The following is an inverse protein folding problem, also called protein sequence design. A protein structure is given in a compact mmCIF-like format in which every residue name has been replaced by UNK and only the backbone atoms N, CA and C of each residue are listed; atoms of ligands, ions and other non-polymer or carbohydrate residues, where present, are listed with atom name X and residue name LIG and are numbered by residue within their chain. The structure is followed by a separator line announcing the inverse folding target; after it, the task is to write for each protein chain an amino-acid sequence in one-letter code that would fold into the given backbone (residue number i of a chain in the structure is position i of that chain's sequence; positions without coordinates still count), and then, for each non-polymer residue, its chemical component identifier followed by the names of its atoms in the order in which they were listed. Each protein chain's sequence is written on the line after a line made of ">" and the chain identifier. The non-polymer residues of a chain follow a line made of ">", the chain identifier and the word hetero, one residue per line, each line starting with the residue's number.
data_IF_275295406878
#
_entry.id   IF_275295406878
#
_cell.length_a   1.000
_cell.length_b   1.000
_cell.length_c   1.000
_cell.angle_alpha   90.00
_cell.angle_beta   90.00
_cell.angle_gamma   90.00
#
_symmetry.space_group_name_H-M   'P 1'
#
loop_
_entity.id
_entity.type
_entity.pdbx_description
1 polymer ?
#
# COMPACT_ATOMS: atom_id res chain seq x y z
N UNK A 1 20.73 -29.88 8.43
CA UNK A 1 19.04 -30.09 8.54
C UNK A 1 19.25 -29.18 6.66
N UNK A 2 17.70 -30.01 6.04
CA UNK A 2 17.50 -29.10 4.67
C UNK A 2 17.25 -27.71 4.65
N UNK A 3 17.75 -26.92 3.94
CA UNK A 3 17.31 -25.47 3.97
C UNK A 3 15.79 -25.77 3.01
N UNK A 4 15.01 -25.18 3.82
CA UNK A 4 13.36 -25.33 3.38
C UNK A 4 12.57 -24.39 3.58
N UNK A 5 13.09 -23.18 4.34
CA UNK A 5 12.65 -21.99 4.58
C UNK A 5 13.08 -20.47 3.49
N UNK A 6 11.65 -19.63 3.60
CA UNK A 6 11.59 -18.43 2.37
C UNK A 6 11.47 -17.68 3.67
N UNK A 7 12.16 -16.18 4.08
CA UNK A 7 11.94 -15.44 4.62
C UNK A 7 11.60 -14.31 4.25
N UNK A 8 10.82 -13.27 4.09
CA UNK A 8 10.20 -12.20 3.44
C UNK A 8 9.56 -11.33 4.30
N UNK A 9 10.42 -9.93 3.92
CA UNK A 9 10.32 -8.93 4.67
C UNK A 9 10.25 -7.54 3.52
N UNK A 10 9.60 -6.70 3.69
CA UNK A 10 8.87 -5.32 3.11
C UNK A 10 8.90 -3.87 3.62
N UNK A 11 9.07 -2.67 3.17
CA UNK A 11 8.61 -1.67 3.57
C UNK A 11 9.56 -1.24 4.56
N UNK A 12 10.85 -1.20 4.68
CA UNK A 12 11.96 -0.72 5.65
C UNK A 12 12.40 0.86 5.57
N UNK A 13 12.27 1.14 4.42
CA UNK A 13 12.48 2.38 4.31
C UNK A 13 13.25 3.13 4.46
N UNK A 14 14.63 2.56 4.41
CA UNK A 14 15.97 3.34 4.63
C UNK A 14 16.19 4.92 3.66
N UNK A 15 16.42 5.72 4.42
CA UNK A 15 16.76 6.98 3.96
C UNK A 15 17.96 7.61 4.10
N UNK A 16 17.59 9.28 4.66
CA UNK A 16 19.15 9.60 5.47
C UNK A 16 19.02 9.90 6.71
N UNK A 17 18.23 9.50 7.39
CA UNK A 17 17.59 8.99 9.03
C UNK A 17 17.52 10.56 9.88
N UNK A 18 16.80 11.20 8.76
CA UNK A 18 16.53 13.04 9.18
C UNK A 18 14.56 12.70 9.70
N UNK A 19 14.54 14.22 10.70
CA UNK A 19 13.27 13.86 11.21
C UNK A 19 12.31 13.49 10.67
N UNK A 20 12.30 13.56 8.75
CA UNK A 20 10.86 13.01 8.43
C UNK A 20 11.20 11.69 7.69
N UNK A 21 12.29 11.11 7.71
CA UNK A 21 12.65 9.26 7.84
C UNK A 21 11.67 8.90 8.49
N UNK A 22 10.84 7.50 7.88
CA UNK A 22 10.36 6.65 8.83
C UNK A 22 11.15 5.38 9.31
N UNK A 23 12.24 5.64 8.37
CA UNK A 23 13.08 4.55 9.12
C UNK A 23 14.24 5.22 9.98
N UNK A 24 14.64 4.87 11.72
CA UNK A 24 15.49 5.74 12.52
C UNK A 24 16.49 4.64 13.31
N UNK A 25 15.89 3.93 13.27
CA UNK A 25 17.13 2.71 14.27
C UNK A 25 17.37 1.45 13.61
N UNK A 26 19.00 1.21 13.80
CA UNK A 26 19.41 0.53 12.90
C UNK A 26 19.06 -1.60 13.73
N UNK A 27 19.20 -0.88 14.81
CA UNK A 27 19.29 -2.46 15.92
C UNK A 27 18.85 -3.56 15.85
N UNK A 28 16.73 -3.38 15.49
CA UNK A 28 16.03 -4.17 15.33
C UNK A 28 16.31 -4.65 13.99
N UNK A 29 16.26 -4.14 12.61
CA UNK A 29 16.52 -4.78 11.94
C UNK A 29 17.79 -5.62 11.79
N UNK A 30 18.81 -4.88 11.82
CA UNK A 30 20.39 -5.70 11.95
C UNK A 30 20.36 -6.86 12.83
N UNK A 31 19.86 -6.79 13.94
CA UNK A 31 19.44 -8.42 14.66
C UNK A 31 18.77 -9.22 13.40
N UNK A 32 17.49 -8.66 13.39
CA UNK A 32 16.74 -9.92 12.35
C UNK A 32 17.39 -10.90 11.08
N UNK A 33 18.12 -9.52 10.10
CA UNK A 33 18.71 -10.10 9.42
C UNK A 33 20.35 -11.17 9.55
N UNK A 34 20.34 -10.63 10.69
CA UNK A 34 21.86 -11.54 11.26
C UNK A 34 21.48 -12.69 11.53
N UNK A 35 20.33 -13.18 12.39
CA UNK A 35 19.69 -14.21 12.48
C UNK A 35 19.47 -15.20 11.27
N UNK A 36 18.27 -14.09 10.55
CA UNK A 36 18.22 -15.02 8.93
C UNK A 36 19.55 -15.56 8.52
N UNK A 37 20.57 -14.54 8.24
CA UNK A 37 22.09 -15.00 8.03
C UNK A 37 22.27 -16.49 8.61
N UNK A 38 21.95 -16.96 9.61
CA UNK A 38 22.80 -17.81 10.74
C UNK A 38 21.62 -18.88 10.89
N UNK A 39 20.44 -18.78 10.28
CA UNK A 39 19.49 -20.29 10.40
C UNK A 39 20.06 -20.75 9.24
N UNK A 40 20.41 -22.19 9.70
CA UNK A 40 20.63 -23.25 8.45
C UNK A 40 19.34 -23.62 7.71
N UNK A 41 18.23 -23.22 8.30
CA UNK A 41 16.80 -23.87 7.33
C UNK A 41 16.44 -22.67 6.24
N UNK A 42 17.22 -21.38 6.67
CA UNK A 42 16.71 -20.78 5.51
C UNK A 42 16.99 -20.85 4.40
N UNK A 43 16.71 -21.00 3.16
CA UNK A 43 17.39 -20.94 2.11
C UNK A 43 16.94 -19.77 1.10
N UNK A 44 16.08 -18.89 1.26
CA UNK A 44 16.16 -17.88 0.65
C UNK A 44 15.37 -16.21 1.48
N UNK A 45 15.69 -14.98 1.18
CA UNK A 45 15.53 -14.13 1.69
C UNK A 45 15.25 -13.64 0.47
N UNK A 46 13.72 -12.87 0.58
CA UNK A 46 13.15 -12.00 -0.11
C UNK A 46 12.53 -10.65 0.56
N UNK A 47 13.62 -9.56 -0.20
CA UNK A 47 13.44 -8.15 0.05
C UNK A 47 11.98 -7.82 -0.90
N UNK A 48 11.05 -7.59 -0.25
CA UNK A 48 10.02 -6.90 -1.44
C UNK A 48 9.28 -5.92 -1.15
N UNK A 49 10.12 -5.02 -1.69
CA UNK A 49 10.07 -3.56 -2.34
C UNK A 49 10.07 -2.91 -0.49
N UNK A 50 10.33 -1.70 -1.09
CA UNK A 50 10.60 -0.49 -0.28
C UNK A 50 11.46 -0.68 0.99
N UNK A 51 12.55 -1.15 0.25
CA UNK A 51 13.76 -1.15 1.09
C UNK A 51 14.64 0.18 1.54
N UNK A 52 14.43 0.61 0.02
CA UNK A 52 14.76 2.29 0.06
C UNK A 52 14.19 2.95 0.19
N UNK A 53 13.98 4.08 0.83
CA UNK A 53 13.00 5.25 0.13
C UNK A 53 13.59 6.53 -0.20
N UNK A 54 13.65 7.14 -1.53
CA UNK A 54 13.88 7.68 -2.51
C UNK A 54 12.94 8.93 -2.74
N UNK A 55 11.27 8.79 -2.17
CA UNK A 55 10.29 9.53 -1.80
C UNK A 55 10.15 10.75 -0.98
N UNK A 56 11.04 10.29 0.92
CA UNK A 56 10.34 10.57 1.63
C UNK A 56 11.79 12.16 1.93
N UNK A 57 11.61 13.00 1.12
CA UNK A 57 12.53 14.24 1.02
C UNK A 57 11.56 15.55 1.50
N UNK A 58 12.03 16.52 1.78
CA UNK A 58 11.46 17.93 1.90
C UNK A 58 11.51 18.48 0.00
N UNK A 59 10.61 18.88 -0.45
CA UNK A 59 10.70 19.33 -2.06
C UNK A 59 11.68 20.48 -2.22
N UNK A 60 12.24 21.10 -1.52
CA UNK A 60 13.62 21.50 -1.70
C UNK A 60 15.34 20.71 -1.69
N UNK A 61 14.59 19.39 -1.17
CA UNK A 61 15.92 18.20 -0.82
C UNK A 61 15.80 17.55 -1.81
N UNK A 62 17.01 17.03 -2.76
CA UNK A 62 16.95 16.37 -3.93
C UNK A 62 17.09 14.97 -3.60
N UNK A 63 16.43 13.78 -3.28
CA UNK A 63 16.27 12.66 -2.60
C UNK A 63 17.57 11.79 -2.71
N UNK A 64 18.27 11.32 -1.79
CA UNK A 64 19.17 10.55 -1.73
C UNK A 64 19.03 9.30 -3.13
N UNK A 65 20.14 8.95 -3.45
CA UNK A 65 20.53 7.94 -4.45
C UNK A 65 20.22 6.51 -3.53
N UNK A 66 20.16 5.34 -3.89
CA UNK A 66 20.46 4.19 -2.56
C UNK A 66 22.17 3.92 -2.66
N UNK A 67 23.13 4.37 -3.58
CA UNK A 67 24.56 4.53 -2.92
C UNK A 67 24.61 5.33 -1.64
N UNK A 68 24.10 6.48 -1.68
CA UNK A 68 24.05 7.53 -0.40
C UNK A 68 23.50 6.96 0.87
N UNK A 69 22.25 6.22 0.25
CA UNK A 69 21.80 5.34 1.35
C UNK A 69 22.86 4.08 2.11
N UNK A 70 23.18 3.32 1.42
CA UNK A 70 23.63 2.41 1.58
C UNK A 70 24.79 2.58 2.41
N UNK A 71 25.61 4.00 1.94
CA UNK A 71 26.69 4.21 2.84
C UNK A 71 26.59 4.57 3.81
N UNK A 72 25.09 5.31 4.33
CA UNK A 72 24.46 5.78 5.35
C UNK A 72 24.23 4.64 6.71
N UNK A 73 23.66 3.45 6.44
CA UNK A 73 24.08 2.59 6.90
C UNK A 73 24.38 1.56 6.73
N UNK A 74 25.55 1.32 7.35
CA UNK A 74 26.50 0.27 6.93
C UNK A 74 26.16 -0.72 8.12
N UNK A 75 25.57 -0.95 9.56
CA UNK A 75 24.99 -1.87 9.99
C UNK A 75 23.93 -2.66 9.31
N UNK A 76 23.68 -2.37 8.78
CA UNK A 76 22.23 -2.79 8.04
C UNK A 76 22.93 -3.60 6.88
N UNK A 77 23.79 -2.69 6.06
CA UNK A 77 24.54 -3.25 4.54
C UNK A 77 25.43 -4.40 5.04
N UNK A 78 26.63 -4.29 6.17
CA UNK A 78 27.27 -5.86 6.67
C UNK A 78 25.85 -6.49 6.81
N UNK A 79 25.02 -6.53 7.79
CA UNK A 79 24.10 -7.58 7.71
C UNK A 79 23.42 -8.56 6.46
N UNK A 80 23.01 -7.48 5.84
CA UNK A 80 22.48 -8.05 4.34
C UNK A 80 23.55 -8.54 3.58
N UNK A 81 24.80 -7.95 3.35
CA UNK A 81 26.08 -9.12 3.08
C UNK A 81 26.23 -9.94 3.69
N UNK A 82 26.03 -10.64 4.98
CA UNK A 82 26.19 -11.86 5.62
C UNK A 82 25.25 -12.55 4.93
N UNK A 83 23.48 -12.19 4.73
CA UNK A 83 22.81 -12.69 3.77
C UNK A 83 23.27 -13.23 3.02
N UNK A 84 23.73 -12.64 1.98
CA UNK A 84 24.02 -12.58 0.77
C UNK A 84 25.44 -13.53 0.41
N UNK A 85 25.86 -13.67 1.63
CA UNK A 85 26.82 -14.37 1.18
C UNK A 85 26.48 -15.71 1.97
N UNK A 86 25.42 -16.04 2.90
CA UNK A 86 25.42 -17.55 3.45
C UNK A 86 24.09 -18.16 2.58
N UNK A 87 23.26 -17.65 2.60
CA UNK A 87 22.01 -17.98 1.94
C UNK A 87 21.79 -18.40 0.74
N UNK A 88 21.47 -19.33 0.05
CA UNK A 88 21.70 -19.99 -1.37
C UNK A 88 21.17 -18.55 -2.15
N UNK A 89 19.82 -17.73 -2.12
CA UNK A 89 19.66 -16.73 -2.77
C UNK A 89 18.94 -15.58 -1.53
N UNK A 90 19.60 -14.28 -2.29
CA UNK A 90 18.40 -13.26 -1.67
C UNK A 90 18.42 -12.34 -2.86
N UNK A 91 16.73 -12.38 -2.93
CA UNK A 91 15.66 -11.35 -3.82
C UNK A 91 15.50 -10.18 -3.75
N UNK A 92 15.79 -9.47 -4.53
CA UNK A 92 15.03 -7.87 -4.41
C UNK A 92 13.89 -7.72 -5.32
N UNK A 93 12.74 -7.54 -5.04
CA UNK A 93 11.84 -6.80 -5.68
C UNK A 93 11.85 -5.15 -5.58
N UNK A 94 11.35 -4.28 -6.60
CA UNK A 94 11.43 -3.34 -6.24
C UNK A 94 9.56 -3.05 -5.66
N UNK A 95 9.47 -1.84 -4.80
CA UNK A 95 7.77 -1.42 -4.30
C UNK A 95 8.24 0.40 -5.01
N UNK A 96 7.21 1.38 -4.82
CA UNK A 96 6.81 2.19 -4.99
C UNK A 96 7.88 3.17 -4.96
N UNK A 97 8.94 2.90 -3.39
CA UNK A 97 9.75 3.89 -2.87
C UNK A 97 10.90 4.09 -3.50
N UNK A 98 11.45 2.91 -4.24
CA UNK A 98 12.66 2.24 -4.83
C UNK A 98 12.27 2.11 -5.52
N UNK A 99 11.21 2.51 -6.82
CA UNK A 99 11.08 1.53 -8.24
C UNK A 99 12.42 1.98 -9.30
N UNK A 100 13.26 2.73 -8.68
CA UNK A 100 14.74 2.81 -10.06
C UNK A 100 15.88 2.51 -9.26
N UNK A 101 15.65 1.60 -8.21
CA UNK A 101 16.81 0.60 -8.01
C UNK A 101 16.82 -0.34 -8.68
N UNK A 102 18.62 -0.27 -9.12
CA UNK A 102 18.97 -1.58 -10.16
C UNK A 102 19.93 -2.27 -9.74
N UNK A 103 20.23 -3.11 -10.54
CA UNK A 103 20.47 -4.33 -9.96
C UNK A 103 22.43 -3.71 -9.92
N UNK A 104 22.77 -2.57 -10.53
CA UNK A 104 24.38 -2.28 -10.29
C UNK A 104 24.27 -1.25 -9.37
N UNK A 105 22.77 -0.77 -8.05
CA UNK A 105 23.08 0.04 -7.34
C UNK A 105 23.38 -1.41 -6.14
N UNK A 106 22.44 -2.62 -5.94
CA UNK A 106 22.54 -3.45 -5.06
C UNK A 106 23.94 -4.26 -5.13
N UNK A 107 24.35 -4.59 -6.25
CA UNK A 107 25.76 -5.19 -6.56
C UNK A 107 26.81 -3.96 -5.69
N UNK A 108 26.62 -2.77 -5.09
CA UNK A 108 27.51 -2.28 -4.20
C UNK A 108 27.71 -3.25 -3.23
N UNK A 109 26.00 -3.45 -2.72
CA UNK A 109 26.24 -4.44 -1.73
C UNK A 109 26.68 -5.77 -1.38
N UNK A 110 26.19 -6.29 -2.33
CA UNK A 110 26.84 -8.35 -3.01
C UNK A 110 26.15 -8.17 -4.24
N UNK A 111 26.63 -8.81 -5.13
CA UNK A 111 26.56 -9.52 -6.44
C UNK A 111 25.85 -10.41 -6.16
N UNK A 112 25.29 -10.99 -5.36
CA UNK A 112 24.50 -12.18 -5.17
C UNK A 112 23.33 -12.05 -4.22
N UNK A 113 23.12 -10.58 -5.08
CA UNK A 113 21.75 -9.79 -4.13
C UNK A 113 21.10 -9.78 -6.18
N UNK A 114 19.76 -10.59 -6.07
CA UNK A 114 19.13 -10.50 -7.16
C UNK A 114 18.46 -9.67 -7.25
N UNK A 115 18.19 -8.58 -8.52
CA UNK A 115 17.33 -7.79 -8.60
C UNK A 115 16.39 -8.55 -9.51
N UNK A 116 15.14 -9.05 -9.20
CA UNK A 116 13.82 -10.03 -9.76
C UNK A 116 12.76 -9.37 -9.91
N UNK A 117 11.48 -9.59 -10.91
CA UNK A 117 10.44 -8.98 -10.81
C UNK A 117 9.68 -9.78 -10.35
N UNK A 118 8.49 -9.40 -9.52
CA UNK A 118 7.62 -10.40 -9.36
C UNK A 118 7.37 -11.40 -10.04
N UNK A 119 6.83 -11.19 -11.65
CA UNK A 119 6.37 -12.20 -12.59
C UNK A 119 7.41 -13.23 -12.47
N UNK A 120 9.02 -12.81 -12.52
CA UNK A 120 9.38 -13.77 -12.99
C UNK A 120 9.63 -15.01 -11.25
N UNK A 121 9.52 -13.92 -10.11
CA UNK A 121 9.72 -15.03 -9.03
C UNK A 121 9.05 -16.06 -8.59
N UNK A 122 7.39 -15.20 -9.06
CA UNK A 122 6.37 -16.62 -9.09
C UNK A 122 5.74 -17.43 -10.15
N UNK A 123 6.77 -17.39 -11.12
CA UNK A 123 6.84 -17.96 -11.81
C UNK A 123 7.73 -19.70 -11.57
N UNK A 124 8.93 -19.47 -10.67
CA UNK A 124 9.47 -20.39 -9.74
C UNK A 124 8.64 -20.84 -8.50
N UNK A 125 7.31 -20.22 -8.35
CA UNK A 125 6.56 -20.82 -7.20
C UNK A 125 4.78 -21.29 -7.12
N UNK A 126 4.64 -21.34 -8.31
CA UNK A 126 3.44 -21.22 -8.74
C UNK A 126 2.21 -21.66 -7.87
N UNK A 127 2.61 -22.88 -7.67
CA UNK A 127 1.42 -23.99 -6.95
C UNK A 127 1.47 -23.01 -5.31
N UNK A 128 2.27 -22.26 -4.79
CA UNK A 128 2.47 -21.58 -3.56
C UNK A 128 1.94 -20.42 -3.03
N UNK A 129 2.82 -19.66 -3.82
CA UNK A 129 3.09 -17.86 -3.35
C UNK A 129 2.70 -17.02 -4.68
N UNK A 130 2.06 -16.37 -4.62
CA UNK A 130 2.38 -15.13 -4.94
C UNK A 130 2.68 -13.69 -4.32
N UNK A 131 4.04 -13.80 -4.74
CA UNK A 131 4.56 -12.40 -4.38
C UNK A 131 4.81 -11.52 -5.17
N UNK A 132 3.86 -9.68 -4.69
CA UNK A 132 4.67 -8.76 -5.76
C UNK A 132 4.54 -7.33 -3.97
N UNK A 133 5.06 -5.99 -4.32
CA UNK A 133 4.66 -5.20 -3.47
C UNK A 133 3.26 -5.00 -3.18
N UNK A 134 2.49 -4.52 -4.34
CA UNK A 134 0.74 -4.48 -4.20
C UNK A 134 0.98 -3.01 -4.70
N UNK A 135 1.83 -2.05 -4.85
CA UNK A 135 1.74 -0.68 -5.26
C UNK A 135 1.09 -0.38 -6.72
N UNK A 136 0.84 -1.62 -7.59
CA UNK A 136 0.92 -1.60 -9.19
C UNK A 136 -0.56 -1.41 -9.36
N UNK A 137 -1.30 -1.47 -8.29
CA UNK A 137 -2.57 -1.27 -8.38
C UNK A 137 -3.36 0.04 -7.02
N UNK A 138 -2.72 0.40 -6.52
CA UNK A 138 -2.43 1.77 -5.88
C UNK A 138 -3.00 3.06 -6.95
N UNK A 139 -3.43 3.56 -7.17
CA UNK A 139 -4.37 4.87 -7.71
C UNK A 139 -3.03 5.90 -7.73
N UNK A 140 -2.28 6.45 -6.54
CA UNK A 140 -1.56 7.25 -6.48
C UNK A 140 -0.28 6.52 -6.41
N UNK A 141 0.42 5.32 -6.22
CA UNK A 141 1.15 4.86 -6.14
C UNK A 141 1.86 4.06 -6.94
N UNK A 142 1.11 3.83 -8.17
CA UNK A 142 1.82 2.41 -9.05
C UNK A 142 1.80 3.57 -10.62
N UNK A 143 3.61 3.34 -10.77
CA UNK A 143 3.89 4.18 -11.98
C UNK A 143 3.05 4.54 -12.82
N UNK A 144 3.44 6.39 -13.37
CA UNK A 144 2.82 6.54 -14.30
C UNK A 144 3.99 6.12 -15.65
N UNK A 145 3.24 6.13 -16.49
CA UNK A 145 3.32 5.21 -17.78
C UNK A 145 3.09 6.31 -19.17
N UNK A 146 2.23 7.55 -18.49
CA UNK A 146 1.83 8.42 -19.16
C UNK A 146 3.35 9.25 -20.57
N UNK A 147 4.55 9.28 -20.22
CA UNK A 147 5.58 10.02 -20.38
C UNK A 147 5.85 11.05 -21.11
N UNK A 148 5.16 11.89 -19.98
CA UNK A 148 5.52 13.71 -20.01
C UNK A 148 6.37 13.54 -18.83
N UNK A 149 7.01 14.49 -18.65
CA UNK A 149 8.39 15.00 -17.91
C UNK A 149 8.60 15.07 -16.74
N UNK A 150 7.33 14.59 -16.01
CA UNK A 150 7.77 13.89 -14.47
C UNK A 150 8.63 12.89 -14.19
N UNK A 151 8.79 12.34 -15.18
CA UNK A 151 9.65 11.13 -14.91
C UNK A 151 9.39 9.75 -14.67
N UNK A 152 8.11 9.52 -14.54
CA UNK A 152 7.47 8.42 -14.33
C UNK A 152 6.99 7.92 -12.97
N UNK A 153 7.50 9.44 -12.34
CA UNK A 153 7.11 8.89 -11.09
C UNK A 153 5.25 9.45 -10.83
N UNK A 154 4.99 8.37 -9.58
CA UNK A 154 3.44 8.57 -9.63
C UNK A 154 2.85 9.91 -8.50
N UNK A 155 1.13 10.35 -8.56
CA UNK A 155 1.23 11.23 -8.27
C UNK A 155 1.46 11.46 -6.24
N UNK A 156 1.73 9.67 -5.82
CA UNK A 156 1.91 9.80 -4.39
C UNK A 156 3.45 10.22 -3.90
N UNK A 157 4.59 9.92 -5.44
CA UNK A 157 5.51 10.52 -4.82
C UNK A 157 5.39 12.07 -4.54
N UNK A 158 4.49 13.18 -4.71
CA UNK A 158 4.68 14.34 -5.04
C UNK A 158 3.83 14.70 -3.84
N UNK A 159 2.78 13.62 -3.19
CA UNK A 159 2.09 13.90 -1.76
C UNK A 159 3.49 13.29 -0.85
N UNK A 160 4.08 12.44 -1.01
CA UNK A 160 4.75 12.49 -0.19
C UNK A 160 6.11 13.42 0.23
N UNK A 161 6.68 14.04 -0.69
CA UNK A 161 7.47 15.04 -0.86
C UNK A 161 6.66 16.74 -0.23
N UNK A 162 5.45 16.62 0.08
CA UNK A 162 5.11 17.67 0.48
C UNK A 162 4.36 17.20 1.86
N UNK A 163 4.28 16.01 2.29
CA UNK A 163 4.13 15.54 3.57
C UNK A 163 5.56 15.84 4.71
N UNK A 164 6.39 15.22 3.74
CA UNK A 164 7.77 15.84 4.00
C UNK A 164 8.37 17.21 4.93
N UNK A 165 7.55 17.98 3.69
CA UNK A 165 7.83 19.55 4.10
C UNK A 165 7.30 20.53 4.98
N UNK A 166 6.03 19.54 5.15
CA UNK A 166 5.06 19.88 6.40
C UNK A 166 5.47 19.64 7.68
N UNK A 167 6.23 18.10 7.88
CA UNK A 167 6.44 17.42 8.61
C UNK A 167 5.62 17.72 10.09
N UNK A 168 4.14 16.74 9.96
CA UNK A 168 3.30 16.34 9.98
C UNK A 168 2.15 15.71 9.87
N UNK A 169 3.40 14.24 9.65
CA UNK A 169 2.54 13.04 8.80
C UNK A 169 0.96 12.36 9.34
N UNK A 170 0.80 12.37 10.44
CA UNK A 170 -0.29 11.91 11.00
C UNK A 170 -1.35 12.54 10.61
N UNK A 171 -1.67 13.75 11.28
CA UNK A 171 -2.76 14.44 11.05
C UNK A 171 -3.00 14.75 9.17
N UNK A 172 -1.85 15.22 8.09
CA UNK A 172 -2.05 14.87 6.91
C UNK A 172 -3.04 13.43 6.28
N UNK A 173 -2.36 12.80 6.81
CA UNK A 173 -2.77 11.44 6.12
C UNK A 173 -4.04 11.20 6.80
N UNK A 174 -4.17 11.35 7.78
CA UNK A 174 -6.23 11.08 8.03
C UNK A 174 -6.75 12.52 7.51
N UNK A 175 -6.41 13.32 7.35
CA UNK A 175 -7.15 14.63 6.23
C UNK A 175 -6.83 14.49 5.15
N UNK A 176 -6.05 13.96 4.59
CA UNK A 176 -5.74 13.16 3.34
C UNK A 176 -6.81 11.68 2.78
N UNK A 177 -7.12 10.77 3.73
CA UNK A 177 -8.03 9.78 4.08
C UNK A 177 -9.57 10.60 4.02
N UNK A 178 -9.57 11.56 4.34
CA UNK A 178 -11.42 11.89 4.74
C UNK A 178 -11.92 12.77 3.56
N UNK A 179 -11.12 13.34 2.88
CA UNK A 179 -10.74 13.83 1.28
C UNK A 179 -11.36 12.75 0.39
N UNK A 180 -10.63 12.01 0.44
CA UNK A 180 -10.49 10.53 -0.37
C UNK A 180 -11.95 10.37 -0.40
N UNK A 181 -11.87 9.51 1.41
CA UNK A 181 -13.59 8.84 1.11
C UNK A 181 -14.97 9.81 1.03
N UNK A 182 -15.13 11.25 1.19
CA UNK A 182 -15.73 12.11 1.20
C UNK A 182 -16.31 12.29 -0.39
N UNK A 183 -15.39 12.33 -1.79
CA UNK A 183 -15.23 12.36 -2.43
C UNK A 183 -15.56 10.80 -3.45
N UNK A 184 -15.03 10.03 -3.10
CA UNK A 184 -16.06 8.57 -3.32
C UNK A 184 -17.35 8.18 -3.11
N UNK A 185 -17.47 8.71 -1.87
CA UNK A 185 -19.00 8.71 -1.45
C UNK A 185 -20.19 9.77 -2.46
N UNK A 186 -19.32 10.65 -2.94
CA UNK A 186 -19.90 11.52 -4.46
C UNK A 186 -20.68 10.60 -5.40
N UNK A 187 -19.04 10.16 -5.92
CA UNK A 187 -19.23 9.56 -7.05
C UNK A 187 -20.30 8.47 -7.12
N UNK A 188 -19.82 7.20 -5.86
CA UNK A 188 -21.27 6.58 -5.60
C UNK A 188 -22.69 6.76 -5.61
N UNK A 189 -22.87 8.09 -4.79
CA UNK A 189 -23.85 8.67 -5.19
C UNK A 189 -24.42 9.34 -6.63
N UNK A 190 -23.75 9.34 -7.30
CA UNK A 190 -23.81 9.60 -8.34
C UNK A 190 -24.22 8.49 -9.47
N UNK A 191 -23.11 7.56 -8.87
CA UNK A 191 -23.68 6.29 -9.93
C UNK A 191 -24.96 5.43 -9.50
N UNK A 192 -25.49 5.34 -8.60
CA UNK A 192 -26.57 5.41 -8.16
C UNK A 192 -27.87 5.51 -9.02
N UNK A 193 -27.41 7.20 -9.20
CA UNK A 193 -28.96 7.72 -9.50
C UNK A 193 -28.73 7.58 -11.30
N UNK A 194 -27.50 7.46 -11.56
CA UNK A 194 -27.63 7.14 -13.40
C UNK A 194 -28.03 5.41 -13.23
N UNK A 195 -27.57 5.26 -12.57
CA UNK A 195 -28.21 3.44 -12.27
C UNK A 195 -29.85 3.33 -12.55
N UNK A 196 -30.15 4.42 -11.86
CA UNK A 196 -31.68 4.46 -11.45
C UNK A 196 -32.45 4.43 -12.98
N UNK A 197 -32.17 6.12 -13.15
CA UNK A 197 -32.53 6.39 -14.54
C UNK A 197 -32.24 5.14 -15.84
N UNK A 198 -31.14 4.68 -15.98
CA UNK A 198 -31.19 3.38 -16.96
C UNK A 198 -32.15 1.97 -16.48
N UNK A 199 -32.31 1.77 -15.21
CA UNK A 199 -33.13 0.71 -15.23
C UNK A 199 -34.41 1.29 -15.60
N UNK A 200 -35.52 2.34 -15.97
CA UNK A 200 -36.10 2.64 -16.68
C UNK A 200 -36.50 2.18 -18.34
N UNK A 201 -37.51 1.65 -18.44
CA UNK A 201 -37.05 0.58 -20.01
C UNK A 201 -37.32 1.73 -21.05
N UNK A 202 -37.92 3.09 -21.19
CA UNK A 202 -37.75 4.07 -22.05
C UNK A 202 -36.35 4.48 -22.26
N UNK A 203 -35.38 4.21 -22.21
CA UNK A 203 -34.00 4.72 -22.16
C UNK A 203 -33.29 3.82 -22.28
N UNK A 204 -33.55 2.40 -22.46
CA UNK A 204 -32.45 1.16 -22.32
C UNK A 204 -31.80 1.31 -23.70
N UNK A 205 -31.77 1.86 -25.03
CA UNK A 205 -31.27 1.49 -25.82
C UNK A 205 -30.73 2.35 -26.99
N UNK A 206 -31.12 3.61 -26.71
CA UNK A 206 -30.82 4.99 -27.66
C UNK A 206 -29.57 5.72 -27.00
N UNK A 207 -29.13 5.30 -25.23
CA UNK A 207 -28.59 6.26 -24.56
C UNK A 207 -27.27 5.78 -23.95
N UNK A 208 -27.26 4.25 -24.40
CA UNK A 208 -26.10 3.67 -23.46
C UNK A 208 -24.81 4.28 -23.64
N UNK A 209 -24.55 4.66 -25.07
CA UNK A 209 -22.74 5.72 -25.47
C UNK A 209 -22.92 7.14 -25.04
N UNK A 210 -24.25 7.97 -25.07
CA UNK A 210 -24.61 9.19 -23.86
C UNK A 210 -23.96 9.34 -22.56
N UNK A 211 -24.98 8.16 -22.20
CA UNK A 211 -24.27 7.84 -20.59
C UNK A 211 -23.26 7.71 -20.09
N UNK A 212 -22.46 7.03 -20.85
CA UNK A 212 -21.18 6.52 -20.93
C UNK A 212 -20.02 7.49 -20.81
N UNK A 213 -20.23 8.55 -21.67
CA UNK A 213 -20.08 10.15 -21.85
C UNK A 213 -19.85 10.67 -21.02
N UNK A 214 -21.28 10.61 -20.78
CA UNK A 214 -21.48 11.93 -19.22
C UNK A 214 -20.52 11.27 -17.64
N UNK A 215 -21.27 10.45 -17.79
CA UNK A 215 -19.95 9.34 -16.27
C UNK A 215 -18.41 9.73 -16.84
N UNK A 216 -18.18 9.90 -18.06
CA UNK A 216 -16.79 9.82 -18.10
C UNK A 216 -16.16 11.29 -17.83
N UNK A 217 -17.53 12.15 -18.63
CA UNK A 217 -17.13 13.56 -18.28
C UNK A 217 -17.01 13.94 -16.68
N UNK A 218 -18.11 13.55 -15.73
CA UNK A 218 -18.37 13.85 -14.45
C UNK A 218 -16.74 13.32 -13.71
N UNK A 219 -16.31 12.02 -14.21
CA UNK A 219 -15.48 11.49 -13.39
C UNK A 219 -13.92 12.14 -13.70
N UNK A 220 -13.96 12.85 -14.98
CA UNK A 220 -12.67 13.59 -15.69
C UNK A 220 -12.90 14.87 -14.44
N UNK A 221 -14.12 15.68 -14.44
CA UNK A 221 -14.56 16.39 -13.27
C UNK A 221 -13.99 16.64 -12.06
N UNK A 222 -14.49 15.22 -11.97
CA UNK A 222 -14.47 14.82 -10.44
C UNK A 222 -12.99 14.75 -9.86
N UNK A 223 -12.39 13.76 -10.54
CA UNK A 223 -10.89 13.84 -10.75
C UNK A 223 -9.90 14.83 -10.87
N UNK A 224 -10.38 16.13 -11.44
CA UNK A 224 -9.38 17.04 -11.40
C UNK A 224 -9.62 17.80 -10.04
N UNK A 225 -10.88 18.22 -9.47
CA UNK A 225 -11.49 18.73 -8.12
C UNK A 225 -10.67 17.61 -7.03
N UNK A 226 -10.28 16.96 -6.81
CA UNK A 226 -9.76 15.14 -6.18
C UNK A 226 -8.37 16.20 -5.82
N UNK A 227 -7.95 16.10 -6.89
CA UNK A 227 -6.27 16.20 -7.13
C UNK A 227 -6.49 17.62 -6.69
N UNK A 228 -6.91 18.76 -7.19
CA UNK A 228 -6.98 20.08 -6.87
C UNK A 228 -6.87 20.11 -5.21
N UNK A 229 -8.18 19.22 -4.48
CA UNK A 229 -8.01 19.47 -2.87
C UNK A 229 -7.48 18.94 -2.61
N UNK A 230 -6.49 17.25 -2.43
CA UNK A 230 -5.37 16.99 -1.76
C UNK A 230 -4.14 17.75 -2.01
N UNK A 231 -3.89 17.99 -3.21
CA UNK A 231 -2.70 19.44 -3.26
C UNK A 231 -2.84 20.95 -2.80
N UNK A 232 -4.10 21.12 -2.77
CA UNK A 232 -4.67 22.33 -2.05
C UNK A 232 -4.38 22.19 -0.70
N UNK A 233 -4.86 21.38 0.01
CA UNK A 233 -4.51 20.57 1.21
C UNK A 233 -3.16 20.98 1.78
N UNK A 234 -2.21 19.93 1.45
CA UNK A 234 -0.97 19.92 1.49
C UNK A 234 -0.29 21.03 1.44
N UNK A 235 -0.09 21.76 0.14
CA UNK A 235 0.26 23.02 0.40
C UNK A 235 -0.19 24.04 1.37
N UNK A 236 -1.17 24.11 1.99
CA UNK A 236 -2.14 24.59 3.29
C UNK A 236 -1.06 24.37 4.28
N UNK A 237 -0.88 22.76 4.74
CA UNK A 237 0.03 22.57 5.79
C UNK A 237 1.37 22.80 5.36
N UNK A 238 2.20 22.87 4.58
CA UNK A 238 3.73 23.30 4.48
C UNK A 238 3.38 24.62 4.29
N UNK A 239 2.49 25.25 4.35
CA UNK A 239 2.37 26.79 4.80
C UNK A 239 2.89 27.43 6.31
N UNK A 240 2.76 26.27 6.91
CA UNK A 240 2.55 26.74 8.43
C UNK A 240 4.17 26.05 8.94
N UNK A 241 4.74 25.28 7.85
CA UNK A 241 6.39 25.50 8.15
C UNK A 241 7.16 26.51 7.59
N UNK A 242 6.34 26.75 5.98
CA UNK A 242 7.32 27.62 4.78
C UNK A 242 6.04 28.62 4.47
N UNK A 243 5.64 29.68 4.97
CA UNK A 243 4.45 30.32 4.26
C UNK A 243 4.78 31.31 2.62
N UNK A 244 5.74 30.68 2.53
CA UNK A 244 6.04 31.42 0.60
C UNK A 244 5.83 30.09 -0.46
N UNK A 245 5.61 28.79 0.31
CA UNK A 245 5.30 27.71 -0.73
C UNK A 245 3.72 27.87 -1.40
N UNK A 246 3.64 27.79 -2.39
CA UNK A 246 2.39 28.31 -3.65
C UNK A 246 2.57 27.37 -4.95
N UNK A 247 1.55 27.59 -5.63
CA UNK A 247 1.89 26.28 -7.09
C UNK A 247 2.99 26.70 -7.76
N UNK A 248 3.87 27.72 -7.37
CA UNK A 248 4.76 28.18 -8.27
C UNK A 248 6.18 27.33 -7.64
N UNK A 249 6.30 27.11 -6.49
CA UNK A 249 6.98 26.73 -5.68
C UNK A 249 7.54 24.97 -6.48
N UNK A 250 8.62 24.91 -6.27
CA UNK A 250 9.32 23.83 -7.36
C UNK A 250 9.89 22.26 -6.04
N UNK A 251 9.58 21.98 -6.82
CA UNK A 251 9.92 20.27 -6.12
C UNK A 251 11.26 19.86 -6.70
N UNK A 252 12.06 19.49 -6.26
CA UNK A 252 13.38 18.90 -6.64
C UNK A 252 13.76 17.89 -6.97
N UNK A 253 13.35 16.95 -8.56
CA UNK A 253 13.45 15.35 -8.53
C UNK A 253 15.02 14.89 -8.67
N UNK A 254 14.74 13.61 -8.31
CA UNK A 254 16.50 13.00 -8.05
C UNK A 254 17.44 13.21 -8.77
N UNK A 255 17.09 13.71 -10.03
CA UNK A 255 17.96 14.12 -11.62
C UNK A 255 18.31 15.59 -11.14
N UNK A 256 17.69 16.04 -10.17
CA UNK A 256 18.12 17.51 -9.96
C UNK A 256 17.21 18.70 -10.94
N UNK A 257 16.13 17.80 -11.66
CA UNK A 257 15.14 18.26 -12.47
C UNK A 257 14.03 19.08 -11.39
N UNK A 258 13.25 20.06 -11.95
CA UNK A 258 12.12 20.72 -11.28
C UNK A 258 11.02 20.63 -11.57
N UNK A 259 10.03 20.62 -11.03
CA UNK A 259 8.77 20.10 -11.60
C UNK A 259 7.91 21.29 -10.06
N UNK A 260 6.99 22.26 -11.32
CA UNK A 260 6.10 22.96 -9.70
C UNK A 260 5.11 22.92 -9.45
N UNK A 261 4.33 22.89 -8.60
CA UNK A 261 3.11 22.56 -7.74
C UNK A 261 1.88 22.80 -8.55
N UNK A 262 2.08 23.16 -9.30
CA UNK A 262 1.01 24.13 -10.25
C UNK A 262 0.75 22.80 -10.95
N UNK A 263 2.10 22.43 -12.06
CA UNK A 263 2.50 21.38 -12.89
C UNK A 263 2.06 20.12 -12.22
N UNK A 264 2.05 19.25 -11.23
CA UNK A 264 1.60 18.20 -10.69
C UNK A 264 0.19 18.07 -10.51
N UNK A 265 -0.78 19.21 -10.28
CA UNK A 265 -2.26 19.28 -10.23
C UNK A 265 -2.45 19.15 -12.15
N UNK A 266 -2.10 20.26 -12.84
CA UNK A 266 -2.14 20.10 -14.48
C UNK A 266 -2.02 18.24 -14.80
N UNK A 267 -1.04 18.01 -14.04
CA UNK A 267 -0.64 16.48 -15.06
C UNK A 267 -1.60 15.42 -14.67
N UNK A 268 -1.55 15.09 -12.86
CA UNK A 268 -2.59 13.98 -12.69
C UNK A 268 -3.99 14.30 -12.49
N UNK A 269 -4.42 15.81 -13.09
CA UNK A 269 -6.06 15.66 -13.09
C UNK A 269 -7.01 14.69 -14.36
N UNK A 270 -6.12 13.60 -14.89
CA UNK A 270 -7.18 12.70 -15.51
C UNK A 270 -7.00 11.19 -14.53
N UNK A 271 -5.77 11.26 -13.39
CA UNK A 271 -5.80 10.22 -12.85
C UNK A 271 -6.91 9.15 -12.39
N UNK A 272 -7.99 10.17 -12.13
CA UNK A 272 -9.49 9.24 -11.52
C UNK A 272 -9.90 8.32 -13.09
N UNK A 273 -9.67 9.05 -13.80
CA UNK A 273 -10.71 8.88 -14.82
C UNK A 273 -9.88 7.64 -15.53
N UNK A 274 -8.63 7.86 -15.62
CA UNK A 274 -7.93 6.82 -16.99
C UNK A 274 -7.60 5.39 -15.23
N UNK A 275 -7.57 6.04 -14.25
CA UNK A 275 -7.94 4.48 -13.01
C UNK A 275 -9.54 3.92 -13.33
N UNK A 276 -10.45 4.73 -13.57
CA UNK A 276 -11.60 4.37 -13.77
C UNK A 276 -12.07 3.12 -15.56
N UNK A 277 -11.05 3.93 -16.51
CA UNK A 277 -11.22 3.12 -17.44
C UNK A 277 -10.25 2.08 -17.41
N UNK A 278 -9.67 1.48 -16.61
CA UNK A 278 -8.50 0.46 -16.05
C UNK A 278 -9.67 -0.47 -15.74
N UNK A 279 -9.95 -0.22 -14.61
CA UNK A 279 -10.97 -1.01 -13.44
C UNK A 279 -12.09 -1.00 -13.27
N UNK A 280 -13.06 -0.23 -14.11
CA UNK A 280 -14.41 -0.03 -13.65
C UNK A 280 -14.81 1.14 -12.15
N UNK A 281 -16.25 1.39 -12.14
CA UNK A 281 -16.36 2.17 -10.73
C UNK A 281 -16.38 1.33 -9.62
N UNK A 282 -16.23 -0.16 -9.78
CA UNK A 282 -16.78 -0.93 -8.59
C UNK A 282 -15.48 -1.14 -7.90
N UNK A 283 -14.34 -1.24 -8.35
CA UNK A 283 -12.73 -1.23 -8.00
C UNK A 283 -12.23 -0.41 -8.07
N UNK A 284 -12.61 1.16 -8.19
CA UNK A 284 -12.22 2.51 -8.68
C UNK A 284 -11.47 3.00 -6.73
N UNK A 285 -12.72 2.88 -5.82
CA UNK A 285 -12.13 3.27 -4.72
C UNK A 285 -11.34 2.45 -4.03
N UNK A 286 -11.72 0.95 -4.33
CA UNK A 286 -10.20 -0.04 -3.75
C UNK A 286 -8.71 0.31 -4.24
N UNK A 287 -8.77 0.93 -5.50
CA UNK A 287 -7.60 1.26 -6.00
C UNK A 287 -6.96 2.64 -5.24
N UNK A 288 -7.97 3.12 -5.23
CA UNK A 288 -8.03 4.54 -4.17
C UNK A 288 -7.32 4.39 -2.53
N UNK A 289 -7.76 3.15 -2.28
CA UNK A 289 -7.65 3.05 -0.61
C UNK A 289 -6.44 2.24 -0.87
N UNK A 290 -5.82 1.04 -1.49
CA UNK A 290 -5.09 -0.01 -1.73
C UNK A 290 -3.88 0.29 -0.85
N UNK A 291 -3.54 1.89 -0.38
CA UNK A 291 -2.14 1.50 0.80
C UNK A 291 -3.02 1.25 1.95
N UNK A 292 -3.87 0.98 2.64
CA UNK A 292 -4.46 0.96 3.62
C UNK A 292 -5.38 -0.69 3.57
N UNK A 293 -5.35 -1.34 2.19
CA UNK A 293 -5.91 -2.73 2.13
C UNK A 293 -5.68 -3.08 1.05
N UNK A 294 -5.23 -4.39 0.89
CA UNK A 294 -5.02 -4.92 -0.69
C UNK A 294 -6.03 -6.29 -0.78
N UNK A 295 -6.34 -7.06 0.14
CA UNK A 295 -6.97 -8.28 0.32
C UNK A 295 -8.31 -8.52 -0.80
N UNK A 296 -9.04 -7.57 -1.08
CA UNK A 296 -9.52 -7.63 -2.82
C UNK A 296 -8.80 -7.92 -4.13
N UNK A 297 -7.57 -7.13 -3.35
CA UNK A 297 -7.01 -7.59 -4.70
C UNK A 297 -6.46 -9.07 -4.80
N UNK A 298 -5.56 -9.28 -3.49
CA UNK A 298 -5.29 -10.77 -3.44
C UNK A 298 -6.23 -11.68 -3.50
N UNK A 299 -7.66 -11.50 -3.73
CA UNK A 299 -9.10 -12.26 -3.88
C UNK A 299 -9.23 -12.76 -5.44
N UNK A 300 -8.69 -11.46 -6.24
CA UNK A 300 -8.53 -11.26 -7.83
C UNK A 300 -7.43 -12.30 -8.49
N UNK A 301 -6.20 -12.22 -7.58
CA UNK A 301 -5.09 -12.95 -7.84
C UNK A 301 -5.16 -14.23 -7.72
N UNK A 302 -6.12 -15.10 -6.54
CA UNK A 302 -5.94 -16.31 -6.68
C UNK A 302 -7.13 -16.76 -7.13
N UNK A 303 -8.38 -16.63 -8.00
CA UNK A 303 -9.22 -16.33 -8.86
C UNK A 303 -8.87 -16.95 -10.06
N UNK A 304 -7.18 -16.09 -10.31
CA UNK A 304 -6.53 -16.19 -11.23
C UNK A 304 -5.56 -17.26 -11.47
N UNK A 305 -4.96 -18.04 -10.44
CA UNK A 305 -4.01 -18.58 -10.03
C UNK A 305 -3.79 -19.48 -9.43
N UNK A 306 -2.81 -20.61 -9.61
CA UNK A 306 -2.63 -21.57 -8.59
C UNK A 306 -2.29 -21.70 -7.42
N UNK A 307 -1.81 -20.45 -7.16
CA UNK A 307 -1.29 -19.93 -5.75
C UNK A 307 -2.44 -20.06 -5.04
N UNK A 308 -1.77 -20.46 -3.50
CA UNK A 308 -2.55 -20.73 -2.59
C UNK A 308 -2.11 -19.38 -1.34
N UNK A 309 -1.08 -18.66 -1.62
CA UNK A 309 -1.36 -17.44 -0.58
C UNK A 309 -0.64 -16.32 -1.31
N UNK A 310 -1.27 -15.34 -1.36
CA UNK A 310 -0.55 -13.82 -1.83
C UNK A 310 0.13 -12.97 -0.63
N UNK A 311 1.27 -12.83 -1.36
CA UNK A 311 2.33 -12.02 -0.25
C UNK A 311 2.58 -10.95 -0.47
N UNK A 312 2.28 -9.63 0.18
CA UNK A 312 2.14 -8.37 -0.39
C UNK A 312 3.12 -7.26 1.26
N UNK A 313 3.62 -6.55 0.71
CA UNK A 313 4.24 -5.26 1.07
C UNK A 313 3.23 -3.79 1.09
N UNK A 314 3.52 -2.61 1.02
CA UNK A 314 2.58 -1.35 0.46
C UNK A 314 1.84 -1.02 1.61
N UNK A 315 1.12 -1.70 2.54
CA UNK A 315 0.37 -1.25 3.50
C UNK A 315 1.21 -0.83 4.65
N UNK A 316 2.32 -1.36 5.49
CA UNK A 316 2.96 -0.91 6.28
C UNK A 316 1.67 -1.92 7.38
N UNK A 317 1.43 -2.54 7.32
CA UNK A 317 0.13 -3.28 8.06
C UNK A 317 0.54 -4.91 8.27
N UNK A 318 1.25 -5.20 9.02
CA UNK A 318 1.65 -6.90 9.37
C UNK A 318 0.44 -7.38 9.28
N UNK A 319 -0.71 -8.18 8.54
CA UNK A 319 -1.70 -8.72 8.68
C UNK A 319 -1.63 -9.78 8.08
N UNK A 320 -2.55 -10.97 8.44
CA UNK A 320 -3.08 -12.13 7.85
C UNK A 320 -4.40 -12.04 7.35
N UNK A 321 -5.02 -12.53 6.66
CA UNK A 321 -6.42 -12.90 5.96
C UNK A 321 -6.33 -14.54 5.55
N UNK A 322 -7.83 -14.88 6.22
CA UNK A 322 -8.09 -16.24 5.20
C UNK A 322 -9.28 -15.39 4.36
N UNK A 323 -9.01 -15.66 3.08
CA UNK A 323 -9.87 -14.79 2.06
C UNK A 323 -10.40 -16.70 1.42
N UNK A 324 -11.27 -16.11 0.12
CA UNK A 324 -12.24 -16.84 -0.42
C UNK A 324 -11.12 -18.53 -1.45
N UNK A 325 -10.57 -18.03 -1.47
CA UNK A 325 -9.38 -18.61 -2.57
C UNK A 325 -8.35 -18.57 -1.85
N UNK A 326 -7.94 -18.83 -0.76
CA UNK A 326 -6.96 -18.76 0.16
C UNK A 326 -6.34 -18.03 1.21
N UNK A 327 -5.24 -17.94 1.40
CA UNK A 327 -4.52 -16.97 2.16
C UNK A 327 -3.95 -15.29 1.43
N UNK A 328 -4.57 -14.17 2.29
CA UNK A 328 -3.22 -13.16 2.04
C UNK A 328 -3.11 -12.88 3.30
N UNK A 329 -1.69 -12.21 3.16
CA UNK A 329 -0.62 -11.76 4.07
C UNK A 329 0.40 -10.74 3.08
N UNK A 330 0.03 -9.74 4.47
CA UNK A 330 0.74 -8.72 4.54
C UNK A 330 2.18 -8.40 5.16
N UNK A 331 3.66 -8.13 4.91
CA UNK A 331 4.86 -8.12 5.83
C UNK A 331 4.79 -7.38 6.91
N UNK A 332 3.89 -6.38 6.71
CA UNK A 332 4.05 -5.23 7.43
C UNK A 332 5.67 -3.98 7.15
N UNK A 333 5.86 -3.20 8.02
CA UNK A 333 6.53 -2.34 8.39
C UNK A 333 7.84 -2.66 9.56
N UNK A 334 8.85 -2.62 8.69
CA UNK A 334 10.15 -2.18 9.24
C UNK A 334 10.65 -1.18 9.48
N UNK A 335 9.66 0.08 8.90
CA UNK A 335 9.88 1.41 9.48
C UNK A 335 8.99 1.93 10.91
N UNK A 336 8.79 3.09 11.15
CA UNK A 336 7.60 3.77 11.76
C UNK A 336 7.69 2.80 13.44
N UNK A 337 6.76 3.40 14.19
CA UNK A 337 6.31 3.06 15.68
C UNK A 337 5.99 1.44 15.68
N UNK A 338 5.61 0.63 14.21
CA UNK A 338 4.75 -0.60 14.07
C UNK A 338 5.90 -1.89 15.32
N UNK A 339 4.88 -2.47 15.18
CA UNK A 339 6.03 -4.14 15.63
C UNK A 339 6.54 -5.04 14.49
N UNK A 340 7.59 -4.50 14.26
CA UNK A 340 7.99 -5.36 12.63
C UNK A 340 7.83 -6.85 12.52
N UNK A 341 7.23 -7.14 11.86
CA UNK A 341 6.94 -8.13 11.09
C UNK A 341 7.28 -8.81 10.14
N UNK A 342 7.33 -10.42 9.98
CA UNK A 342 8.15 -11.06 8.61
C UNK A 342 7.07 -12.16 8.91
N UNK A 343 7.08 -12.53 6.68
CA UNK A 343 6.68 -13.42 6.31
C UNK A 343 7.86 -14.98 6.45
N UNK A 344 7.12 -15.97 7.31
CA UNK A 344 7.97 -17.46 7.08
C UNK A 344 7.35 -18.51 5.86
N UNK A 345 7.94 -18.84 5.36
CA UNK A 345 6.90 -19.91 4.25
C UNK A 345 8.24 -21.12 4.54
N UNK A 346 7.64 -22.20 4.80
CA UNK A 346 8.10 -23.46 5.10
C UNK A 346 7.74 -24.08 3.37
N UNK A 347 9.00 -24.49 2.83
CA UNK A 347 8.61 -25.70 1.59
C UNK A 347 8.29 -27.39 2.09
N UNK A 348 7.54 -27.57 1.96
CA UNK A 348 7.25 -29.25 2.10
C UNK A 348 6.05 -29.70 1.52
N UNK A 349 5.65 -31.38 1.46
CA UNK A 349 4.60 -31.60 0.65
C UNK A 349 3.72 -30.66 0.78
N UNK A 350 3.60 -29.87 1.98
CA UNK A 350 2.23 -29.10 2.13
C UNK A 350 2.97 -27.97 2.49
N UNK A 351 2.95 -26.72 1.83
CA UNK A 351 4.13 -25.68 2.48
C UNK A 351 2.63 -24.54 3.12
N UNK A 352 3.38 -24.20 4.31
CA UNK A 352 2.81 -23.32 5.41
C UNK A 352 3.77 -22.18 5.01
N UNK A 353 2.73 -20.63 5.33
CA UNK A 353 2.94 -19.14 5.37
C UNK A 353 1.95 -18.97 6.25
N UNK A 354 3.00 -18.52 7.50
CA UNK A 354 3.13 -17.73 8.59
C UNK A 354 3.71 -16.41 8.44
N UNK A 355 2.99 -15.08 9.27
CA UNK A 355 3.15 -13.66 9.48
C UNK A 355 3.45 -14.17 10.74
N UNK A 356 5.05 -13.21 11.06
CA UNK A 356 5.35 -13.64 12.55
C UNK A 356 5.60 -11.83 12.91
N UNK A 357 5.52 -11.54 13.95
CA UNK A 357 6.41 -10.89 15.31
C UNK A 357 8.01 -10.96 15.37
N UNK A 358 8.78 -10.15 15.03
CA UNK A 358 9.89 -10.12 15.05
C UNK A 358 10.43 -9.09 17.26
N UNK A 359 10.48 -8.95 18.01
CA UNK A 359 12.09 -10.22 17.98
C UNK A 359 11.22 -11.86 18.51
N UNK A 360 9.61 -11.39 18.68
CA UNK A 360 9.33 -13.02 19.54
C UNK A 360 9.11 -14.21 18.77
N UNK A 361 9.01 -14.00 17.73
CA UNK A 361 8.84 -14.71 16.18
C UNK A 361 7.61 -15.24 16.63
N UNK A 362 6.56 -14.85 17.49
CA UNK A 362 5.39 -15.40 17.57
C UNK A 362 4.30 -15.23 16.38
N UNK A 363 3.72 -16.19 16.01
CA UNK A 363 3.07 -16.53 14.89
C UNK A 363 1.64 -15.36 14.65
N UNK A 364 1.27 -14.47 14.26
CA UNK A 364 0.33 -13.56 14.04
C UNK A 364 -0.55 -14.99 13.26
N UNK A 365 -1.84 -15.18 13.62
CA UNK A 365 -2.96 -15.89 13.22
C UNK A 365 -3.83 -15.18 11.99
N UNK A 366 -4.40 -15.62 10.93
CA UNK A 366 -5.08 -15.62 9.94
C UNK A 366 -6.59 -15.08 10.23
N UNK A 367 -7.02 -13.78 10.53
CA UNK A 367 -8.35 -13.52 10.65
C UNK A 367 -9.23 -13.83 9.13
N UNK A 368 -10.57 -13.78 9.37
CA UNK A 368 -11.82 -13.91 8.05
C UNK A 368 -11.72 -12.28 8.40
N UNK A 369 -11.92 -11.96 6.72
CA UNK A 369 -12.40 -10.07 7.04
C UNK A 369 -13.41 -10.17 7.47
N UNK A 370 -13.37 -8.93 8.00
CA UNK A 370 -15.19 -8.07 8.30
C UNK A 370 -16.17 -8.35 7.60
N UNK A 371 -16.09 -8.25 6.26
CA UNK A 371 -16.85 -8.20 5.39
C UNK A 371 -17.51 -9.49 4.85
N UNK A 372 -17.07 -10.40 5.23
CA UNK A 372 -17.64 -12.08 5.65
C UNK A 372 -17.94 -11.98 6.94
N UNK A 373 -18.38 -11.44 8.29
CA UNK A 373 -19.31 -11.67 9.14
C UNK A 373 -20.77 -11.54 9.17
N UNK A 374 -20.65 -10.34 8.15
CA UNK A 374 -21.89 -9.68 7.80
C UNK A 374 -23.27 -10.48 7.15
N UNK A 375 -22.53 -11.64 6.22
CA UNK A 375 -23.45 -12.56 5.10
C UNK A 375 -23.47 -13.66 6.33
N UNK A 376 -22.93 -14.10 7.22
CA UNK A 376 -23.44 -15.28 8.22
C UNK A 376 -24.22 -15.29 9.37
N UNK A 377 -25.19 -13.80 9.62
CA UNK A 377 -26.04 -13.89 10.72
C UNK A 377 -27.01 -14.50 10.31
N UNK A 378 -28.43 -15.47 10.23
CA UNK A 378 -29.49 -15.62 10.06
C UNK A 378 -30.05 -14.68 11.67
N UNK A 379 -31.04 -14.00 10.46
CA UNK A 379 -32.10 -12.89 11.19
C UNK A 379 -32.97 -13.70 11.94
N UNK A 380 -32.71 -14.02 13.25
CA UNK A 380 -33.28 -14.71 14.72
C UNK A 380 -34.24 -13.68 15.23
N UNK A 381 -35.72 -13.65 15.01
CA UNK A 381 -36.63 -12.51 15.18
C UNK A 381 -36.57 -12.93 16.48
N UNK A 382 -36.53 -12.06 17.37
CA UNK A 382 -36.98 -11.97 18.85
C UNK A 382 -38.32 -11.23 18.99
N UNK A 383 -39.26 -12.02 19.25
CA UNK A 383 -40.65 -11.68 19.69
C UNK A 383 -40.53 -11.27 21.09
N UNK A 384 -40.55 -10.01 21.58
CA UNK A 384 -39.93 -9.84 22.95
C UNK A 384 -41.73 -9.84 22.85
N UNK A 385 -42.19 -10.75 24.27
CA UNK A 385 -43.41 -10.69 24.63
C UNK A 385 -43.54 -9.31 26.02
N UNK A 386 -44.26 -9.04 26.10
CA UNK A 386 -44.68 -7.75 27.29
C UNK A 386 -45.01 -8.51 28.42
N UNK A 387 -44.61 -8.54 29.59
CA UNK A 387 -45.05 -9.22 30.99
C UNK A 387 -46.07 -7.74 31.43
N UNK A 388 -47.24 -8.37 31.63
CA UNK A 388 -49.02 -7.25 32.37
C UNK A 388 -48.01 -7.19 33.80
N UNK A 389 -47.75 -5.89 34.29
CA UNK A 389 -47.58 -5.45 35.58
C UNK A 389 -49.49 -5.29 36.17
N UNK A 390 -49.66 -6.15 37.16
CA UNK A 390 -51.15 -6.05 38.14
C UNK A 390 -50.88 -5.22 38.70
N UNK A 391 -52.26 -4.18 38.74
CA UNK A 391 -52.79 -2.80 39.32
C UNK A 391 -53.03 -3.61 40.89
N UNK A 392 -52.55 -2.95 42.20
CA UNK A 392 -53.24 -3.52 43.15
C UNK A 392 -53.47 -2.00 44.15
N UNK A 393 -54.53 -1.77 44.07
CA UNK A 393 -55.00 -0.12 45.10
C UNK A 393 -53.87 -0.24 46.33
N UNK A 394 -53.84 1.30 47.10
CA UNK A 394 -54.54 1.82 47.91
C UNK A 394 -54.29 0.89 49.71
N UNK A 395 -53.83 2.65 49.96
CA UNK A 395 -54.14 2.84 51.38
C UNK A 395 -53.10 4.29 52.07
N UNK A 396 -53.80 5.31 51.98
CA UNK A 396 -53.06 6.57 52.51
C UNK A 396 -53.02 5.89 54.74
N UNK A 397 -52.62 6.42 55.53
CA UNK A 397 -52.26 8.25 55.22
C UNK A 397 -50.92 9.04 56.26
N UNK A 398 -50.85 10.06 55.93
CA UNK A 398 -51.08 10.77 56.71
C UNK A 398 -49.70 12.15 55.98
#
# INVERSE_FOLDING_TARGET
>A
MAQSKIVIISDVHLSDGQSYSWFKDDSTLKGFLNQTAHDPQVKELVLLGDVFDVWLYPIQVAPWDAKKIIQKWSGIITALQSCAAKLPKVYYINGNHDMGVTQADLSLISPNIEVISATQYNAQHPNTLHLEHGHLVDMFNAPDISGDPIQGLPFGYFVTRLVATAGNHDEIWNALSDIVKSHFGKISSYNSFVQQMNGSSMWRGFFEGFIEALLEDFIRKAGKLLIEALVDLLVEYVKLADSSVNDNSNILLPNGAKVNIGEVKKHYHKLLLNWFKKYGLADLYNTATASTGLDWYAEKLLSQSTAKTVVMGHTHHGQCLSIANGQYVNSGCWCAKAQPTYVEVTLQAAPTVVLKSYPENAVIPCLMPMHSLEMAAPVMEREETMPQMEQKCSDQPQ
#
